data_IF_124244296970
#
_entry.id   IF_124244296970
#
_cell.length_a   1.000
_cell.length_b   1.000
_cell.length_c   1.000
_cell.angle_alpha   90.00
_cell.angle_beta   90.00
_cell.angle_gamma   90.00
#
_symmetry.space_group_name_H-M   'P 1'
#
loop_
_entity.id
_entity.type
_entity.pdbx_description
1 polymer ?
#
# COMPACT_ATOMS: atom_id res chain seq x y z
N UNK A 1 -5.95 28.65 -30.30
CA UNK A 1 -5.03 28.17 -29.31
C UNK A 1 -5.12 28.62 -28.01
N UNK A 2 -5.61 27.03 -27.08
CA UNK A 2 -6.61 26.97 -25.90
C UNK A 2 -5.40 27.70 -24.94
N UNK A 3 -6.29 28.45 -23.91
CA UNK A 3 -5.38 29.27 -22.84
C UNK A 3 -4.87 27.89 -21.69
N UNK A 4 -3.66 28.23 -21.35
CA UNK A 4 -3.39 27.14 -20.38
C UNK A 4 -4.13 27.24 -19.23
N UNK A 5 -5.37 27.52 -18.58
CA UNK A 5 -5.72 28.20 -17.67
C UNK A 5 -6.99 27.29 -17.66
N UNK A 6 -7.76 26.91 -19.27
CA UNK A 6 -8.81 25.77 -19.33
C UNK A 6 -7.93 24.28 -19.16
N UNK A 7 -7.05 23.70 -19.38
CA UNK A 7 -6.24 22.74 -18.98
C UNK A 7 -6.96 22.44 -17.71
N UNK A 8 -7.48 21.34 -17.44
CA UNK A 8 -8.14 20.61 -15.98
C UNK A 8 -6.65 20.25 -15.22
N UNK A 9 -6.69 20.95 -14.12
CA UNK A 9 -4.76 20.16 -13.30
C UNK A 9 -5.00 18.76 -13.71
N UNK A 10 -3.53 18.58 -14.08
CA UNK A 10 -3.67 16.67 -13.77
C UNK A 10 -3.35 16.55 -12.62
N UNK A 11 -4.32 15.56 -12.06
CA UNK A 11 -4.50 15.21 -11.09
C UNK A 11 -3.07 14.67 -10.23
N UNK A 12 -3.23 15.30 -8.84
CA UNK A 12 -1.26 15.20 -8.26
C UNK A 12 -1.02 14.07 -7.57
N UNK A 13 0.17 13.69 -7.79
CA UNK A 13 0.58 12.19 -6.93
C UNK A 13 -0.10 12.17 -5.29
N UNK A 14 -0.06 13.17 -4.84
CA UNK A 14 -0.83 13.08 -3.49
C UNK A 14 -2.59 12.43 -3.25
N UNK A 15 -3.36 13.45 -3.99
CA UNK A 15 -4.56 13.09 -4.58
C UNK A 15 -5.07 11.46 -5.18
N UNK A 16 -3.41 10.92 -6.12
CA UNK A 16 -4.13 9.57 -6.73
C UNK A 16 -3.07 8.67 -5.51
N UNK A 17 -2.64 9.17 -4.63
CA UNK A 17 -1.98 8.08 -3.31
C UNK A 17 -3.67 7.95 -2.43
N UNK A 18 -4.05 8.86 -2.21
CA UNK A 18 -5.24 8.78 -1.04
C UNK A 18 -6.22 8.07 -1.77
N UNK A 19 -6.50 8.32 -2.68
CA UNK A 19 -7.38 7.54 -3.77
C UNK A 19 -7.22 5.88 -3.83
N UNK A 20 -5.39 5.63 -3.78
CA UNK A 20 -5.55 4.02 -3.46
C UNK A 20 -5.54 3.69 -1.62
N UNK A 21 -4.97 4.77 -0.92
CA UNK A 21 -5.66 4.61 0.59
C UNK A 21 -6.81 3.98 1.19
N UNK A 22 -7.41 5.25 0.38
CA UNK A 22 -9.36 4.48 1.45
C UNK A 22 -9.70 3.69 -0.04
N UNK A 23 -9.14 3.26 -1.39
CA UNK A 23 -10.15 2.11 -1.98
C UNK A 23 -9.50 0.67 -1.04
N UNK A 24 -8.23 1.04 -0.77
CA UNK A 24 -7.49 0.00 -0.02
C UNK A 24 -7.96 -0.14 1.43
N UNK A 25 -8.14 1.05 2.25
CA UNK A 25 -9.14 1.07 3.41
C UNK A 25 -10.63 -0.23 3.00
N UNK A 26 -11.36 0.40 2.57
CA UNK A 26 -12.42 -0.19 2.39
C UNK A 26 -12.67 -1.43 2.03
N UNK A 27 -11.47 -2.24 1.07
CA UNK A 27 -11.12 -3.47 0.30
C UNK A 27 -10.87 -4.59 1.92
N UNK A 28 -9.86 -3.48 2.72
CA UNK A 28 -9.35 -4.17 3.51
C UNK A 28 -10.23 -4.17 5.21
N UNK A 29 -11.25 -3.86 5.44
CA UNK A 29 -12.09 -3.39 6.55
C UNK A 29 -11.21 -2.41 7.42
N UNK A 30 -10.10 -1.82 7.06
CA UNK A 30 -8.84 -0.82 7.17
C UNK A 30 -9.14 0.67 7.21
N UNK A 31 -8.41 0.69 8.51
CA UNK A 31 -8.63 2.64 8.04
C UNK A 31 -7.25 3.11 7.73
N UNK A 32 -7.72 4.85 6.98
CA UNK A 32 -6.33 5.18 6.68
C UNK A 32 -5.93 6.01 7.88
N UNK A 33 -4.13 5.82 7.91
CA UNK A 33 -3.85 6.50 8.55
C UNK A 33 -3.38 7.91 8.75
N UNK A 34 -3.69 8.83 9.60
CA UNK A 34 -3.23 10.26 9.38
C UNK A 34 -2.08 10.79 9.86
N UNK A 35 -1.73 11.07 8.34
CA UNK A 35 -0.06 11.63 8.76
C UNK A 35 0.79 10.87 8.98
N UNK A 36 1.03 9.42 7.80
CA UNK A 36 1.94 9.11 7.44
C UNK A 36 3.17 9.13 6.48
N UNK A 37 3.69 10.27 7.04
CA UNK A 37 4.98 11.07 6.70
C UNK A 37 5.48 11.47 7.94
N UNK A 38 5.17 11.33 9.25
CA UNK A 38 6.09 11.70 10.00
C UNK A 38 6.80 10.43 10.57
N UNK A 39 7.64 11.25 10.94
CA UNK A 39 9.25 10.34 11.68
C UNK A 39 8.98 8.63 12.46
N UNK A 40 7.25 8.90 13.13
CA UNK A 40 6.79 8.06 14.18
C UNK A 40 5.29 7.46 13.62
N UNK A 41 5.32 7.93 12.31
CA UNK A 41 3.72 7.40 11.47
C UNK A 41 3.58 6.28 11.51
N UNK A 42 2.62 5.24 11.41
CA UNK A 42 2.15 4.42 11.39
C UNK A 42 2.11 4.37 9.58
N UNK A 43 1.82 3.13 9.35
CA UNK A 43 2.18 2.47 7.83
C UNK A 43 0.75 3.26 7.66
N UNK A 44 0.27 3.44 5.64
CA UNK A 44 -0.64 3.98 5.35
C UNK A 44 -2.02 3.91 5.38
N UNK A 45 -2.40 2.50 5.58
CA UNK A 45 -3.57 1.40 5.85
C UNK A 45 -2.76 0.10 7.09
N UNK A 46 -4.36 0.49 7.93
CA UNK A 46 -4.26 -1.01 8.90
C UNK A 46 -5.16 -1.39 9.62
N UNK A 47 -5.44 -2.38 9.89
CA UNK A 47 -6.46 -3.25 10.81
C UNK A 47 -6.13 -4.26 11.79
N UNK A 48 -6.31 -5.34 12.68
CA UNK A 48 -6.41 -5.72 13.57
C UNK A 48 -5.15 -6.68 12.37
N UNK A 49 -5.72 -7.36 11.68
CA UNK A 49 -4.50 -8.51 10.95
C UNK A 49 -3.46 -7.87 9.95
N UNK A 50 -3.69 -6.80 9.63
CA UNK A 50 -2.44 -6.06 8.42
C UNK A 50 -2.37 -4.64 8.57
N UNK A 51 -1.17 -4.05 7.89
CA UNK A 51 -0.55 -3.12 8.20
C UNK A 51 0.05 -3.08 6.87
N UNK A 52 -0.35 -2.36 6.55
CA UNK A 52 0.33 -1.38 4.83
C UNK A 52 0.38 -0.27 4.27
N UNK A 53 2.00 -0.29 3.54
CA UNK A 53 2.38 0.77 3.52
C UNK A 53 2.16 0.24 1.83
N UNK A 54 1.42 1.86 1.73
CA UNK A 54 1.01 1.94 0.14
C UNK A 54 2.08 2.64 -0.75
N UNK A 55 1.88 2.77 -2.10
CA UNK A 55 2.28 3.08 -2.63
C UNK A 55 1.91 2.94 -4.44
N UNK A 56 1.88 4.47 -5.10
CA UNK A 56 1.10 4.17 -6.53
C UNK A 56 2.13 4.66 -7.43
N UNK A 57 1.86 4.43 -8.35
CA UNK A 57 3.00 4.59 -9.55
C UNK A 57 2.23 4.47 -11.27
N UNK A 58 3.03 5.75 -12.18
CA UNK A 58 2.30 5.52 -13.31
C UNK A 58 3.61 4.72 -14.22
N UNK A 59 4.93 5.04 -13.52
CA UNK A 59 5.58 4.05 -14.37
C UNK A 59 5.72 2.47 -14.41
N UNK A 60 6.31 2.05 -15.34
CA UNK A 60 6.87 0.34 -15.59
C UNK A 60 7.45 -0.09 -14.35
N UNK A 61 7.44 0.39 -13.27
CA UNK A 61 8.67 -0.45 -12.65
C UNK A 61 8.78 0.29 -11.34
N UNK A 62 8.75 -0.08 -10.26
CA UNK A 62 9.11 0.38 -8.37
C UNK A 62 10.14 -0.33 -8.31
N UNK A 63 10.90 0.17 -7.49
CA UNK A 63 12.12 -0.07 -6.65
C UNK A 63 11.85 -0.30 -5.50
N UNK A 64 12.44 -1.04 -4.73
CA UNK A 64 11.86 -1.63 -3.38
C UNK A 64 13.21 -1.78 -2.68
N UNK A 65 13.48 -1.13 -1.55
CA UNK A 65 14.58 -1.13 -0.98
C UNK A 65 14.37 -2.04 0.64
N UNK A 66 14.97 -3.18 0.69
CA UNK A 66 15.44 -3.54 1.89
C UNK A 66 14.80 -2.65 3.00
N UNK A 67 15.39 -1.93 3.19
CA UNK A 67 15.20 -0.30 4.28
C UNK A 67 13.64 -0.38 4.40
N UNK A 68 13.48 0.01 3.26
CA UNK A 68 11.76 0.63 3.32
C UNK A 68 10.72 -0.63 3.68
N UNK A 69 11.16 -2.02 3.47
CA UNK A 69 10.36 -2.75 4.19
C UNK A 69 10.49 -3.12 5.49
N UNK A 70 11.36 -3.05 6.10
CA UNK A 70 12.12 -3.02 7.42
C UNK A 70 11.34 -1.67 8.24
N UNK A 71 11.09 -0.96 7.52
CA UNK A 71 10.55 0.47 7.90
C UNK A 71 8.97 0.05 7.90
N UNK A 72 8.71 -0.31 7.21
CA UNK A 72 6.76 -0.82 7.30
C UNK A 72 6.87 -1.87 8.04
N UNK A 73 7.79 -3.14 8.90
CA UNK A 73 7.71 -4.00 9.46
C UNK A 73 7.94 -3.51 10.96
N UNK A 74 8.64 -2.39 11.39
CA UNK A 74 8.95 -1.83 12.49
C UNK A 74 7.75 -1.14 12.92
N UNK A 75 6.97 -0.46 12.08
CA UNK A 75 5.75 0.22 12.13
C UNK A 75 4.72 -0.76 12.28
N UNK A 76 4.53 -2.27 12.39
CA UNK A 76 3.60 -2.79 11.90
C UNK A 76 3.55 -2.99 13.90
N UNK A 77 2.02 -3.31 14.03
CA UNK A 77 1.94 -4.01 15.36
C UNK A 77 2.30 -5.44 16.05
N UNK A 78 2.32 -5.81 16.86
CA UNK A 78 2.24 -7.18 17.33
C UNK A 78 1.19 -7.52 17.00
N UNK A 79 1.03 -8.84 16.37
CA UNK A 79 -0.02 -10.03 15.65
C UNK A 79 -0.52 -9.23 14.45
N UNK A 80 -0.22 -7.98 13.68
CA UNK A 80 -0.45 -7.69 12.14
C UNK A 80 0.56 -8.46 11.25
N UNK A 81 0.18 -8.43 10.33
CA UNK A 81 1.26 -9.20 9.08
C UNK A 81 1.65 -7.55 7.87
N UNK A 82 3.00 -7.25 8.14
CA UNK A 82 3.43 -6.04 7.50
C UNK A 82 3.14 -6.13 5.76
N UNK A 83 2.48 -5.67 5.68
CA UNK A 83 2.77 -5.76 3.73
C UNK A 83 2.81 -4.12 2.70
N UNK A 84 3.35 -4.48 1.56
CA UNK A 84 3.32 -3.40 0.95
C UNK A 84 2.67 -3.78 -0.53
N UNK A 85 1.82 -2.93 -0.26
CA UNK A 85 1.02 -2.39 -1.96
C UNK A 85 1.55 -1.74 -2.46
N UNK A 86 2.03 -1.83 -3.86
CA UNK A 86 2.45 -1.30 -5.28
C UNK A 86 1.00 -1.29 -6.21
N UNK A 87 0.55 0.00 -6.44
CA UNK A 87 -0.35 -0.30 -7.74
C UNK A 87 0.21 0.35 -8.78
N UNK A 88 0.62 -0.13 -9.84
CA UNK A 88 0.63 0.60 -11.14
C UNK A 88 -1.01 0.89 -12.06
N UNK A 89 -0.91 2.25 -11.96
CA UNK A 89 -1.81 2.83 -12.36
C UNK A 89 -2.10 2.55 -14.22
N UNK A 90 -0.87 3.15 -14.88
CA UNK A 90 -1.08 2.82 -16.46
C UNK A 90 -1.46 1.44 -16.40
N UNK A 91 -0.99 -0.03 -16.06
CA UNK A 91 -1.36 -1.24 -16.39
C UNK A 91 -2.47 -1.88 -15.37
N UNK A 92 -3.51 -1.15 -14.77
CA UNK A 92 -4.30 -1.36 -13.49
C UNK A 92 -3.80 -2.39 -12.53
N UNK A 93 -2.83 -2.69 -12.54
CA UNK A 93 -2.11 -3.69 -11.97
C UNK A 93 -1.43 -3.45 -10.41
N UNK A 94 -2.54 -4.45 -9.79
CA UNK A 94 -1.76 -4.31 -7.77
C UNK A 94 -1.12 -5.40 -7.34
N UNK A 95 0.15 -5.35 -6.91
CA UNK A 95 0.95 -6.25 -6.09
C UNK A 95 1.12 -6.17 -4.70
N UNK A 96 1.02 -7.19 -4.42
CA UNK A 96 1.44 -6.96 -2.78
C UNK A 96 2.81 -7.50 -2.91
N UNK A 97 3.45 -7.30 -1.66
CA UNK A 97 5.03 -7.39 -1.03
C UNK A 97 4.74 -8.17 0.35
N UNK A 98 4.81 -9.25 0.56
CA UNK A 98 4.77 -9.95 1.59
C UNK A 98 6.18 -11.08 1.95
N UNK A 99 6.87 -11.01 3.57
CA UNK A 99 7.55 -11.76 3.71
C UNK A 99 6.94 -13.53 3.43
N UNK A 100 7.89 -14.33 2.78
CA UNK A 100 7.64 -15.68 2.76
C UNK A 100 6.84 -16.25 3.48
N UNK A 101 7.13 -16.33 4.75
CA UNK A 101 6.37 -16.82 5.81
C UNK A 101 4.74 -16.73 5.71
N UNK A 102 4.87 -15.36 5.84
CA UNK A 102 3.15 -15.23 5.57
C UNK A 102 2.37 -15.41 4.64
N UNK A 103 3.33 -15.61 3.25
CA UNK A 103 2.26 -16.93 2.35
C UNK A 103 2.72 -18.15 2.53
N UNK A 104 3.54 -18.84 3.13
CA UNK A 104 3.23 -19.65 3.56
C UNK A 104 2.24 -20.44 4.44
N UNK A 105 1.62 -19.27 5.51
CA UNK A 105 0.77 -19.37 6.52
C UNK A 105 -0.85 -19.31 5.64
N UNK A 106 -0.95 -18.57 4.75
CA UNK A 106 -1.70 -18.58 4.33
C UNK A 106 -2.55 -19.71 3.38
N UNK A 107 -1.23 -20.13 2.51
CA UNK A 107 -1.27 -21.52 1.68
C UNK A 107 -1.94 -22.57 2.37
N UNK A 108 -0.84 -22.86 4.11
CA UNK A 108 -1.44 -24.00 4.91
C UNK A 108 -3.04 -23.62 5.29
N UNK A 109 -3.38 -22.42 5.85
CA UNK A 109 -4.95 -22.40 5.75
C UNK A 109 -5.81 -22.30 4.77
N UNK A 110 -5.48 -22.20 3.63
CA UNK A 110 -6.51 -22.44 2.37
C UNK A 110 -6.39 -23.51 1.92
N UNK A 111 -5.38 -24.57 2.18
CA UNK A 111 -5.17 -25.78 1.30
C UNK A 111 -5.72 -26.97 2.48
N UNK A 112 -6.30 -26.71 3.40
CA UNK A 112 -6.02 -27.81 4.87
C UNK A 112 -4.73 -28.69 4.92
N UNK A 113 -4.51 -28.58 6.00
CA UNK A 113 -3.31 -29.92 6.45
C UNK A 113 -4.08 -30.74 5.82
N UNK A 114 -3.93 -31.71 4.76
CA UNK A 114 -3.91 -33.09 4.57
C UNK A 114 -3.02 -33.90 5.54
#
# INVERSE_FOLDING_TARGET
>A
MRPKWMNKPRETTVSRSRKQEKRLAEQLKAKETIASGAAFAENDVENEMVSVEAKTTSKKSYTLKADTFLKCKKRTKLGQVPAMIVYFEEFDLELTVLETKHVREFFRQSIGDK
#
